data_IF_211956195116
#
_entry.id   IF_211956195116
#
_cell.length_a   1.000
_cell.length_b   1.000
_cell.length_c   1.000
_cell.angle_alpha   90.00
_cell.angle_beta   90.00
_cell.angle_gamma   90.00
#
_symmetry.space_group_name_H-M   'P 1'
#
loop_
_entity.id
_entity.type
_entity.pdbx_description
1 polymer ?
#
# COMPACT_ATOMS: atom_id res chain seq x y z
N UNK A 1 19.28 -13.17 4.41
CA UNK A 1 17.95 -11.38 4.28
C UNK A 1 16.94 -11.87 4.49
N UNK A 2 15.83 -11.66 5.65
CA UNK A 2 14.65 -11.90 6.62
C UNK A 2 13.99 -10.60 5.49
N UNK A 3 12.82 -11.38 4.53
CA UNK A 3 12.35 -10.14 3.82
C UNK A 3 11.28 -9.76 4.85
N UNK A 4 11.34 -8.35 4.65
CA UNK A 4 10.64 -7.18 5.29
C UNK A 4 9.08 -7.36 4.04
N UNK A 5 7.97 -8.07 4.92
CA UNK A 5 7.03 -7.95 4.11
C UNK A 5 5.74 -7.21 5.30
N UNK A 6 5.23 -5.77 4.74
CA UNK A 6 4.09 -5.31 5.10
C UNK A 6 3.00 -5.57 4.74
N UNK A 7 1.69 -5.97 5.81
CA UNK A 7 -0.01 -6.06 5.01
C UNK A 7 -0.15 -4.91 5.22
N UNK A 8 -1.23 -4.27 4.83
CA UNK A 8 -1.63 -3.24 5.01
C UNK A 8 -3.64 -3.64 4.29
N UNK A 9 -4.43 -3.89 5.79
CA UNK A 9 -5.38 -4.08 5.70
C UNK A 9 -6.19 -3.00 5.55
N UNK A 10 -7.11 -2.81 4.19
CA UNK A 10 -8.26 -1.94 4.54
C UNK A 10 -9.61 -2.18 4.41
N UNK A 11 -10.04 -1.58 5.37
CA UNK A 11 -11.75 -1.87 5.19
C UNK A 11 -12.47 -0.83 4.43
N UNK A 12 -13.45 -1.07 3.73
CA UNK A 12 -14.48 -0.24 3.21
C UNK A 12 -15.91 -0.81 3.54
N UNK A 13 -17.03 0.33 3.51
CA UNK A 13 -18.72 -0.20 3.75
C UNK A 13 -18.79 -1.54 2.69
N UNK A 14 -19.90 -2.70 2.69
CA UNK A 14 -20.30 -3.21 2.05
C UNK A 14 -20.77 -3.24 1.25
N UNK A 15 -21.66 -1.79 0.74
CA UNK A 15 -21.71 -0.97 -0.10
C UNK A 15 -20.80 -0.77 -1.07
N UNK A 16 -19.39 -0.69 -0.99
CA UNK A 16 -19.00 -0.19 -2.29
C UNK A 16 -19.02 -0.83 -3.25
N UNK A 17 -19.18 0.46 -4.51
CA UNK A 17 -19.24 0.15 -5.72
C UNK A 17 -18.15 -0.89 -6.58
N UNK A 18 -18.16 -1.20 -7.52
CA UNK A 18 -17.04 -2.20 -8.75
C UNK A 18 -16.09 -1.01 -8.83
N UNK A 19 -16.89 0.43 -9.62
CA UNK A 19 -16.00 1.03 -9.87
C UNK A 19 -15.08 1.69 -8.52
N UNK A 20 -15.53 1.91 -7.29
CA UNK A 20 -14.58 2.39 -6.49
C UNK A 20 -13.32 1.35 -6.30
N UNK A 21 -13.85 -0.21 -5.86
CA UNK A 21 -13.05 -0.89 -5.99
C UNK A 21 -11.70 -1.23 -7.41
N UNK A 22 -12.15 -0.61 -8.45
CA UNK A 22 -11.28 -0.34 -9.39
C UNK A 22 -10.18 0.88 -9.42
N UNK A 23 -11.11 1.93 -8.87
CA UNK A 23 -10.77 2.99 -8.16
C UNK A 23 -9.27 2.89 -6.94
N UNK A 24 -9.33 1.87 -6.14
CA UNK A 24 -8.39 1.73 -5.32
C UNK A 24 -6.74 1.69 -5.81
N UNK A 25 -7.20 0.50 -6.69
CA UNK A 25 -5.78 0.58 -7.46
C UNK A 25 -5.19 1.70 -7.93
N UNK A 26 -5.81 2.44 -8.69
CA UNK A 26 -5.66 2.96 -10.08
C UNK A 26 -5.29 4.57 -9.50
N UNK A 27 -6.04 4.87 -7.75
CA UNK A 27 -5.84 6.34 -7.39
C UNK A 27 -4.57 6.04 -6.51
N UNK A 28 -4.93 5.10 -5.49
CA UNK A 28 -4.10 5.01 -4.50
C UNK A 28 -2.82 3.64 -4.82
N UNK A 29 -2.05 3.67 -5.98
CA UNK A 29 -0.50 3.24 -6.21
C UNK A 29 0.10 4.26 -5.74
N UNK A 30 0.72 5.36 -4.68
CA UNK A 30 0.94 6.12 -4.75
C UNK A 30 2.54 5.39 -3.75
N UNK A 31 2.07 4.72 -2.57
CA UNK A 31 3.40 3.71 -2.12
C UNK A 31 3.78 2.65 -3.58
N UNK A 32 3.39 2.37 -4.47
CA UNK A 32 4.21 1.46 -5.56
C UNK A 32 4.76 2.37 -6.64
N UNK A 33 4.66 3.65 -6.36
CA UNK A 33 5.16 4.59 -7.52
C UNK A 33 7.11 4.69 -7.42
N UNK A 34 7.76 4.38 -7.11
CA UNK A 34 9.32 3.95 -6.92
C UNK A 34 9.34 3.52 -8.37
N UNK A 35 8.92 2.74 -9.24
CA UNK A 35 9.31 2.34 -9.95
C UNK A 35 9.28 2.80 -11.49
N UNK A 36 9.10 4.68 -11.10
CA UNK A 36 9.58 5.57 -11.71
C UNK A 36 10.78 5.82 -12.10
N UNK A 37 11.53 5.51 -10.99
CA UNK A 37 13.25 5.32 -11.03
C UNK A 37 13.77 4.38 -12.22
N UNK A 38 14.00 5.16 -13.56
CA UNK A 38 14.95 4.75 -14.56
C UNK A 38 16.38 3.98 -13.82
N UNK A 39 16.44 3.48 -14.52
CA UNK A 39 17.99 2.48 -14.31
C UNK A 39 19.17 3.22 -13.51
N UNK A 40 18.96 4.39 -13.95
CA UNK A 40 20.39 5.29 -12.73
C UNK A 40 19.83 5.20 -11.49
N UNK A 41 18.56 5.10 -11.11
CA UNK A 41 18.18 5.26 -9.47
C UNK A 41 17.47 3.99 -9.00
N UNK A 42 17.16 2.79 -9.53
CA UNK A 42 17.20 1.43 -9.14
C UNK A 42 17.57 1.17 -7.68
N UNK A 43 18.90 1.64 -7.29
CA UNK A 43 19.48 1.30 -6.32
C UNK A 43 18.75 2.04 -4.94
N UNK A 44 17.95 3.31 -5.12
CA UNK A 44 17.06 3.92 -4.73
C UNK A 44 15.70 3.10 -4.19
N UNK A 45 15.19 2.27 -5.12
CA UNK A 45 13.93 1.73 -5.02
C UNK A 45 14.01 1.27 -3.37
N UNK A 46 13.27 1.35 -2.81
CA UNK A 46 12.98 0.62 -1.38
C UNK A 46 12.01 -0.80 -1.68
N UNK A 47 11.60 -1.05 -2.25
CA UNK A 47 11.21 -2.09 -2.26
C UNK A 47 12.37 -3.12 -2.86
N UNK A 48 12.06 -4.57 -2.64
CA UNK A 48 11.98 -6.01 -3.20
C UNK A 48 11.82 -6.28 -4.27
N UNK A 49 9.82 -6.05 -4.11
CA UNK A 49 9.05 -6.11 -5.18
C UNK A 49 8.05 -4.88 -5.20
N UNK A 50 7.31 -4.65 -6.06
CA UNK A 50 6.56 -3.37 -6.41
C UNK A 50 4.92 -4.00 -5.27
N UNK A 51 4.08 -3.16 -5.40
CA UNK A 51 3.35 -3.09 -4.05
C UNK A 51 1.98 -4.37 -5.12
N UNK A 52 1.18 -5.13 -3.97
CA UNK A 52 0.31 -5.88 -4.95
C UNK A 52 -0.79 -5.93 -4.29
N UNK A 53 -1.87 -5.66 -5.05
CA UNK A 53 -3.41 -5.51 -4.18
C UNK A 53 -4.60 -6.71 -4.60
N UNK A 54 -4.85 -7.41 -3.45
CA UNK A 54 -5.70 -8.37 -3.23
C UNK A 54 -7.64 -7.76 -2.17
N UNK A 55 -8.22 -8.02 -3.10
CA UNK A 55 -9.92 -8.20 -1.96
C UNK A 55 -9.56 -9.34 -1.90
N UNK A 56 -10.30 -9.22 -0.39
CA UNK A 56 -10.88 -10.55 0.33
C UNK A 56 -12.15 -11.08 -0.44
N UNK A 57 -12.51 -11.94 -0.13
CA UNK A 57 -13.97 -12.59 -0.97
C UNK A 57 -14.80 -12.73 0.31
N UNK A 58 -15.98 -12.62 0.22
CA UNK A 58 -16.42 -12.30 1.32
C UNK A 58 -16.49 -10.98 1.73
N UNK A 59 -17.77 -10.96 2.79
CA UNK A 59 -17.57 -10.11 3.77
C UNK A 59 -16.77 -10.32 5.35
N UNK A 60 -16.53 -8.98 5.63
CA UNK A 60 -15.82 -9.23 6.74
C UNK A 60 -16.30 -8.39 7.57
N UNK A 61 -16.08 -8.45 9.25
CA UNK A 61 -16.75 -7.81 10.24
C UNK A 61 -15.92 -7.08 10.74
N UNK A 62 -16.28 -6.03 10.98
CA UNK A 62 -15.06 -4.51 11.89
C UNK A 62 -16.40 -4.09 13.05
N UNK A 63 -15.89 -3.91 14.07
CA UNK A 63 -16.46 -2.82 14.91
C UNK A 63 -18.06 -3.92 15.03
N UNK A 64 -18.33 -4.54 14.47
CA UNK A 64 -19.47 -5.60 14.56
C UNK A 64 -20.40 -5.45 13.36
N UNK A 65 -19.85 -4.19 12.37
CA UNK A 65 -20.80 -4.17 10.72
C UNK A 65 -20.25 -5.44 9.94
N UNK A 66 -20.83 -5.12 8.68
CA UNK A 66 -20.42 -5.64 7.56
C UNK A 66 -19.67 -4.43 6.68
N UNK A 67 -18.40 -4.87 6.43
CA UNK A 67 -17.24 -4.09 5.54
C UNK A 67 -17.12 -5.03 4.50
N UNK A 68 -16.11 -5.01 3.50
CA UNK A 68 -15.53 -5.28 2.78
C UNK A 68 -13.72 -5.49 2.79
N UNK A 69 -13.00 -5.45 2.35
CA UNK A 69 -11.45 -5.02 2.55
C UNK A 69 -10.83 -5.86 1.56
N UNK A 70 -9.70 -4.94 1.58
CA UNK A 70 -8.60 -5.32 0.48
C UNK A 70 -7.60 -5.65 1.29
N UNK A 71 -6.02 -6.05 0.18
CA UNK A 71 -5.24 -6.22 1.32
C UNK A 71 -3.84 -5.76 0.48
N UNK A 72 -2.91 -4.60 1.04
CA UNK A 72 -2.33 -4.28 0.11
C UNK A 72 -0.97 -5.09 0.74
N UNK A 73 0.36 -5.75 0.21
CA UNK A 73 1.38 -6.32 0.51
C UNK A 73 2.61 -5.41 -0.23
N UNK A 74 3.16 -5.07 0.53
CA UNK A 74 4.47 -4.31 0.30
C UNK A 74 6.17 -5.36 0.47
N UNK A 75 7.00 -5.58 -0.08
CA UNK A 75 7.85 -6.44 0.10
C UNK A 75 9.10 -5.21 -0.20
N UNK A 76 9.53 -4.62 0.73
CA UNK A 76 10.63 -3.90 1.43
C UNK A 76 11.85 -4.57 1.24
N UNK A 77 13.19 -3.86 1.16
CA UNK A 77 14.14 -4.43 1.43
C UNK A 77 14.91 -4.54 2.62
N UNK A 78 14.62 -3.62 3.50
CA UNK A 78 14.64 -4.03 4.99
C UNK A 78 13.74 -3.21 5.91
N UNK A 79 13.18 -2.71 7.34
CA UNK A 79 12.81 -2.06 7.70
C UNK A 79 13.07 -0.81 7.78
N UNK A 80 14.50 -0.93 7.91
CA UNK A 80 14.96 0.69 7.54
C UNK A 80 14.41 1.41 6.01
N UNK A 81 14.70 0.73 5.07
CA UNK A 81 14.14 1.56 3.67
C UNK A 81 12.64 1.45 3.66
N UNK A 82 11.88 0.76 4.24
CA UNK A 82 10.25 0.84 4.77
C UNK A 82 10.11 2.77 5.53
N UNK A 83 10.73 2.32 6.61
CA UNK A 83 10.58 3.51 7.97
C UNK A 83 10.86 4.55 7.10
N UNK A 84 12.35 4.65 5.96
CA UNK A 84 12.75 6.08 5.26
C UNK A 84 11.93 6.44 3.87
N UNK A 85 11.17 5.10 3.50
CA UNK A 85 10.39 5.94 2.57
C UNK A 85 9.30 6.82 3.23
N UNK A 86 8.50 5.88 3.61
CA UNK A 86 7.01 6.53 4.65
C UNK A 86 7.53 8.14 5.92
N UNK A 87 8.68 7.97 5.82
CA UNK A 87 9.09 9.33 6.30
C UNK A 87 9.62 10.40 5.30
N UNK A 88 10.15 9.74 4.04
CA UNK A 88 10.93 11.10 3.62
C UNK A 88 10.63 11.44 1.66
N UNK A 89 10.17 10.22 1.56
CA UNK A 89 9.93 10.24 0.09
C UNK A 89 8.20 10.94 -0.48
N UNK A 90 8.90 11.34 -1.67
CA UNK A 90 7.63 12.43 -1.83
C UNK A 90 7.51 12.13 -3.22
N UNK A 91 5.96 13.08 -3.29
CA UNK A 91 5.33 12.81 -5.47
C UNK A 91 5.28 14.17 -5.95
N UNK A 92 6.21 14.38 -6.49
CA UNK A 92 5.69 15.72 -7.28
C UNK A 92 3.95 15.86 -7.31
N UNK A 93 3.05 16.62 -7.38
CA UNK A 93 1.67 16.93 -7.41
C UNK A 93 0.97 17.90 -7.84
N UNK A 94 0.16 18.07 -8.78
CA UNK A 94 -0.37 19.39 -8.80
C UNK A 94 -1.65 19.34 -8.13
N UNK A 95 -1.72 20.83 -6.98
CA UNK A 95 -3.27 20.77 -6.39
C UNK A 95 -3.34 22.30 -6.65
N UNK A 96 -4.61 22.43 -7.13
CA UNK A 96 -4.85 23.93 -7.39
C UNK A 96 -4.19 24.90 -7.71
N UNK A 97 -3.23 24.18 -9.12
CA UNK A 97 -2.20 25.23 -9.89
C UNK A 97 -0.96 25.30 -9.53
N UNK A 98 -0.82 24.76 -7.93
CA UNK A 98 0.22 25.22 -7.69
C UNK A 98 1.33 23.71 -7.34
N UNK A 99 2.60 23.68 -7.50
CA UNK A 99 3.15 22.18 -7.52
C UNK A 99 3.84 22.17 -6.05
N UNK A 100 3.28 21.40 -5.48
CA UNK A 100 3.60 20.34 -4.06
C UNK A 100 4.19 19.13 -4.54
N UNK A 101 4.72 18.59 -2.91
CA UNK A 101 5.69 17.40 -2.97
C UNK A 101 5.58 17.05 -1.78
N UNK A 102 3.42 16.46 -1.75
CA UNK A 102 2.80 15.76 0.05
C UNK A 102 4.08 14.33 -0.04
N UNK A 103 4.11 13.27 1.20
CA UNK A 103 4.52 12.54 1.38
C UNK A 103 3.73 11.43 0.81
N UNK A 104 4.43 10.75 0.33
CA UNK A 104 3.42 9.79 -0.43
C UNK A 104 2.87 8.70 0.70
N UNK A 105 3.34 8.62 1.57
CA UNK A 105 2.62 8.07 2.53
C UNK A 105 0.86 8.63 3.03
N UNK A 106 1.19 10.20 3.01
CA UNK A 106 -0.08 10.83 3.03
C UNK A 106 -0.96 10.75 1.96
N UNK A 107 -0.36 10.47 0.88
CA UNK A 107 -0.89 10.36 -0.43
C UNK A 107 -1.99 9.50 -0.19
N UNK A 108 -1.40 8.18 -0.46
CA UNK A 108 -1.73 7.20 0.26
C UNK A 108 -3.03 6.53 0.97
N UNK A 109 -2.89 7.48 2.14
CA UNK A 109 -3.64 7.56 3.31
C UNK A 109 -5.22 8.26 2.56
N UNK A 110 -4.88 9.76 2.05
CA UNK A 110 -5.76 10.59 1.95
C UNK A 110 -6.75 9.98 0.56
N UNK A 111 -6.00 9.15 -0.21
CA UNK A 111 -6.67 8.55 -1.25
C UNK A 111 -7.48 7.29 -0.65
N UNK A 112 -7.25 6.27 0.02
CA UNK A 112 -8.03 5.82 0.55
C UNK A 112 -9.35 6.38 1.52
N UNK A 113 -9.43 7.52 2.30
CA UNK A 113 -10.62 8.37 2.67
C UNK A 113 -11.06 8.60 1.80
N UNK A 114 -10.68 9.21 0.86
CA UNK A 114 -11.22 10.11 -0.52
C UNK A 114 -12.08 8.70 -1.14
N UNK A 115 -11.56 7.35 -1.12
CA UNK A 115 -12.65 6.34 -1.45
C UNK A 115 -13.36 5.40 -0.31
N UNK A 116 -13.64 6.65 0.73
CA UNK A 116 -14.32 5.65 1.49
C UNK A 116 -14.04 4.94 2.49
N UNK A 117 -12.81 4.85 2.55
CA UNK A 117 -12.28 4.17 3.50
C UNK A 117 -12.96 4.20 4.75
N UNK A 118 -13.21 2.82 5.96
CA UNK A 118 -13.24 3.01 7.05
C UNK A 118 -12.14 3.04 8.29
N UNK A 119 -11.08 2.61 7.26
CA UNK A 119 -9.61 2.86 8.33
C UNK A 119 -8.99 1.32 7.84
N UNK A 120 -7.47 0.86 8.46
CA UNK A 120 -7.13 0.09 7.96
C UNK A 120 -5.79 -0.31 9.41
N UNK A 121 -5.48 -1.64 8.84
CA UNK A 121 -4.14 -1.97 9.77
C UNK A 121 -2.99 -2.51 8.72
N UNK A 122 -1.76 -2.12 9.88
CA UNK A 122 -0.54 -2.56 9.04
C UNK A 122 -0.24 -3.42 9.74
N UNK A 123 0.29 -4.68 9.45
CA UNK A 123 1.22 -5.53 10.49
C UNK A 123 2.57 -6.13 9.22
N UNK A 124 3.44 -6.25 10.19
CA UNK A 124 4.74 -7.31 9.49
C UNK A 124 4.74 -8.67 9.50
N UNK A 125 5.25 -9.46 8.38
CA UNK A 125 5.09 -10.65 8.38
C UNK A 125 6.87 -11.01 8.09
N UNK A 126 7.36 -12.19 9.01
CA UNK A 126 8.33 -12.95 8.74
C UNK A 126 7.73 -13.83 8.18
N UNK A 127 8.12 -14.20 7.15
CA UNK A 127 8.08 -15.89 6.75
C UNK A 127 9.28 -17.06 7.12
N UNK A 128 9.07 -18.03 7.62
CA UNK A 128 10.07 -18.81 7.64
C UNK A 128 9.92 -19.74 6.37
N UNK A 129 11.21 -19.94 5.39
CA UNK A 129 11.30 -20.92 4.75
C UNK A 129 11.76 -22.18 5.10
N UNK A 130 10.59 -23.13 5.37
CA UNK A 130 10.96 -24.67 5.67
C UNK A 130 10.95 -25.00 4.41
N UNK A 131 12.10 -25.19 4.14
CA UNK A 131 12.70 -25.87 2.96
C UNK A 131 12.30 -27.66 3.19
N UNK A 132 11.45 -28.53 2.80
CA UNK A 132 11.35 -29.82 3.22
C UNK A 132 12.38 -30.71 2.03
N UNK A 133 13.62 -30.87 2.03
CA UNK A 133 13.99 -31.65 1.46
C UNK A 133 13.38 -33.38 1.34
N UNK A 134 12.44 -33.56 -0.10
CA UNK A 134 11.97 -34.71 -0.24
C UNK A 134 12.99 -35.63 -0.33
#
# INVERSE_FOLDING_TARGET
MSSHTELIRVYFPASISPETRKAVWEKVRHLGHSVAYGKKVEHRNPYKAGPCLGWIEGDVKREGQDAVACVWVHKWKSQEAEEKCKTTARYPHMKYGEFIKPLILDLFQQGLRDLGALGWEECHLNFETKCYIA
#
